data_IF_839782235065
#
_entry.id   IF_839782235065
#
_cell.length_a   1.000
_cell.length_b   1.000
_cell.length_c   1.000
_cell.angle_alpha   90.00
_cell.angle_beta   90.00
_cell.angle_gamma   90.00
#
_symmetry.space_group_name_H-M   'P 1'
#
loop_
_entity.id
_entity.type
_entity.pdbx_description
1 polymer ?
#
# COMPACT_ATOMS: atom_id res chain seq x y z
N UNK A 1 25.47 3.81 26.65
CA UNK A 1 25.47 2.44 27.75
C UNK A 1 23.50 2.52 27.15
N UNK A 2 22.85 1.69 25.99
CA UNK A 2 21.89 1.26 26.16
C UNK A 2 21.16 0.57 24.84
N UNK A 3 22.24 -0.22 24.60
CA UNK A 3 22.40 -1.71 23.70
C UNK A 3 21.10 -2.82 24.17
N UNK A 4 19.77 -1.84 23.62
CA UNK A 4 17.90 -2.67 23.72
C UNK A 4 18.55 -3.25 22.58
N UNK A 5 18.96 -3.87 21.59
CA UNK A 5 18.66 -4.88 20.33
C UNK A 5 17.52 -5.24 20.24
N UNK A 6 16.27 -4.57 20.05
CA UNK A 6 14.85 -5.15 19.76
C UNK A 6 15.29 -6.15 18.42
N UNK A 7 14.94 -7.29 18.49
CA UNK A 7 14.87 -8.15 17.80
C UNK A 7 14.23 -7.76 16.43
N UNK A 8 15.04 -7.86 15.60
CA UNK A 8 14.59 -7.72 14.32
C UNK A 8 12.98 -8.61 13.67
N UNK A 9 12.78 -9.68 14.28
CA UNK A 9 12.03 -10.55 14.47
C UNK A 9 10.51 -9.62 14.83
N UNK A 10 10.89 -9.10 15.93
CA UNK A 10 9.85 -8.21 16.92
C UNK A 10 9.19 -7.53 16.13
N UNK A 11 9.98 -6.27 15.56
CA UNK A 11 9.73 -5.49 14.98
C UNK A 11 8.72 -5.52 13.86
N UNK A 12 9.66 -6.77 13.03
CA UNK A 12 8.72 -7.50 11.97
C UNK A 12 7.54 -7.70 12.31
N UNK A 13 7.38 -8.37 13.13
CA UNK A 13 5.80 -9.10 13.70
C UNK A 13 5.08 -7.69 13.77
N UNK A 14 5.75 -6.75 14.80
CA UNK A 14 4.58 -5.63 15.06
C UNK A 14 3.99 -4.79 14.01
N UNK A 15 5.17 -4.82 12.89
CA UNK A 15 4.26 -3.59 11.80
C UNK A 15 3.78 -4.65 10.82
N UNK A 16 4.17 -5.99 10.89
CA UNK A 16 3.17 -6.82 9.83
C UNK A 16 1.68 -7.21 10.71
N UNK A 17 1.62 -7.31 11.73
CA UNK A 17 0.26 -8.05 12.78
C UNK A 17 -0.64 -6.69 13.40
N UNK A 18 0.76 -5.71 13.71
CA UNK A 18 -0.03 -4.36 14.46
C UNK A 18 -0.38 -3.17 13.36
N UNK A 19 0.28 -2.93 13.29
CA UNK A 19 0.48 -1.61 12.46
C UNK A 19 -0.07 -1.84 10.91
N UNK A 20 0.36 -2.59 10.23
CA UNK A 20 -0.70 -3.02 8.85
C UNK A 20 -1.98 -3.07 8.87
N UNK A 21 -2.03 -4.17 10.14
CA UNK A 21 -3.85 -4.38 10.45
C UNK A 21 -4.13 -3.11 11.08
N UNK A 22 -4.08 -2.30 11.83
CA UNK A 22 -4.86 -1.10 12.20
C UNK A 22 -4.67 0.30 11.32
N UNK A 23 -3.87 0.12 10.24
CA UNK A 23 -3.78 1.04 9.04
C UNK A 23 -5.01 0.80 8.14
N UNK A 24 -5.06 -0.61 7.59
CA UNK A 24 -6.34 -1.26 6.91
C UNK A 24 -7.15 -0.96 7.61
N UNK A 25 -7.46 -2.12 8.46
CA UNK A 25 -8.70 -1.60 9.33
C UNK A 25 -9.36 -0.11 9.08
N UNK A 26 -8.65 0.56 9.44
CA UNK A 26 -9.26 2.12 9.52
C UNK A 26 -9.03 2.85 8.21
N UNK A 27 -8.21 2.34 7.24
CA UNK A 27 -8.33 2.23 5.69
C UNK A 27 -10.34 1.77 4.96
N UNK A 28 -10.77 0.97 5.79
CA UNK A 28 -11.80 -0.34 5.27
C UNK A 28 -13.03 0.59 6.19
N UNK A 29 -12.50 1.50 7.17
CA UNK A 29 -13.64 1.93 7.96
C UNK A 29 -14.68 3.04 7.01
N UNK A 30 -15.92 2.50 7.11
CA UNK A 30 -16.92 3.42 6.37
C UNK A 30 -16.53 3.42 4.96
N UNK A 31 -15.88 2.25 4.45
CA UNK A 31 -15.99 1.80 2.66
C UNK A 31 -17.52 1.55 2.40
N UNK A 32 -17.37 1.88 1.06
CA UNK A 32 -19.15 1.12 0.35
C UNK A 32 -18.63 -0.31 0.06
N UNK A 33 -19.40 -1.13 0.36
CA UNK A 33 -19.20 -2.61 -0.02
C UNK A 33 -19.43 -2.69 -1.46
N UNK A 34 -18.53 -3.31 -2.23
CA UNK A 34 -18.89 -2.91 -3.97
C UNK A 34 -19.16 -4.78 -4.24
N UNK A 35 -20.79 -4.76 -4.63
CA UNK A 35 -20.79 -5.80 -5.05
C UNK A 35 -20.80 -5.96 -6.61
N UNK A 36 -19.79 -6.54 -7.12
CA UNK A 36 -19.05 -6.79 -8.40
C UNK A 36 -19.92 -8.14 -8.71
N UNK A 37 -20.86 -8.06 -9.11
CA UNK A 37 -22.12 -8.77 -10.09
C UNK A 37 -23.32 -9.72 -9.07
N UNK A 38 -24.63 -9.35 -9.63
CA UNK A 38 -25.75 -9.69 -8.28
C UNK A 38 -25.56 -11.32 -8.41
N UNK A 39 -25.47 -11.68 -9.48
CA UNK A 39 -25.60 -12.99 -9.65
C UNK A 39 -25.37 -14.42 -9.04
N UNK A 40 -23.70 -13.43 -8.31
CA UNK A 40 -22.45 -15.01 -8.17
C UNK A 40 -22.92 -14.70 -6.70
N UNK A 41 -23.10 -13.78 -5.95
CA UNK A 41 -23.59 -13.60 -4.59
C UNK A 41 -24.81 -14.06 -4.19
N UNK A 42 -25.74 -14.58 -5.12
CA UNK A 42 -26.81 -15.32 -4.32
C UNK A 42 -26.27 -16.79 -4.13
N UNK A 43 -25.41 -17.23 -4.60
CA UNK A 43 -25.00 -18.69 -3.84
C UNK A 43 -23.62 -18.35 -3.04
N UNK A 44 -23.00 -17.53 -2.78
CA UNK A 44 -21.66 -17.56 -1.63
C UNK A 44 -22.36 -15.91 -1.19
N UNK A 45 -22.88 -16.21 0.33
CA UNK A 45 -23.22 -14.95 1.06
C UNK A 45 -22.06 -14.46 2.13
N UNK A 46 -21.16 -14.26 1.45
CA UNK A 46 -20.09 -12.98 2.06
C UNK A 46 -20.08 -11.87 1.33
N UNK A 47 -20.61 -10.51 2.02
CA UNK A 47 -20.26 -9.14 1.77
C UNK A 47 -18.77 -9.24 1.33
N UNK A 48 -18.65 -8.87 -0.07
CA UNK A 48 -17.21 -8.70 -0.30
C UNK A 48 -16.61 -6.90 0.35
N UNK A 49 -16.21 -7.10 1.32
CA UNK A 49 -15.53 -6.28 2.03
C UNK A 49 -14.24 -5.86 1.42
N UNK A 50 -14.27 -3.88 0.73
CA UNK A 50 -13.63 -3.57 0.42
C UNK A 50 -11.96 -3.62 1.22
N UNK A 51 -11.24 -4.49 0.42
CA UNK A 51 -9.78 -4.62 0.92
C UNK A 51 -8.99 -2.83 0.88
N UNK A 52 -8.33 -3.19 1.78
CA UNK A 52 -7.22 -1.48 1.99
C UNK A 52 -6.19 -1.21 0.59
N UNK A 53 -5.81 -2.59 0.22
CA UNK A 53 -5.66 -3.05 -0.93
C UNK A 53 -6.01 -2.37 -2.61
N UNK A 54 -7.33 -2.83 -2.25
CA UNK A 54 -8.12 -2.61 -3.97
C UNK A 54 -7.89 -1.06 -3.85
N UNK A 55 -8.28 -0.39 -2.50
CA UNK A 55 -7.90 0.71 -3.03
C UNK A 55 -6.83 1.59 -3.51
N UNK A 56 -5.70 1.07 -3.02
CA UNK A 56 -4.74 1.41 -3.42
C UNK A 56 -4.29 0.81 -4.75
N UNK A 57 -4.75 -0.53 -5.52
CA UNK A 57 -4.78 -0.54 -7.12
C UNK A 57 -5.62 0.32 -7.71
N UNK A 58 -6.39 0.92 -7.25
CA UNK A 58 -7.18 1.46 -7.78
C UNK A 58 -6.75 2.81 -7.83
N UNK A 59 -6.38 3.45 -7.37
CA UNK A 59 -5.70 4.61 -7.59
C UNK A 59 -4.08 4.22 -8.67
N UNK A 60 -3.53 3.87 -7.74
CA UNK A 60 -2.51 3.27 -9.32
C UNK A 60 -3.03 3.11 -10.62
N UNK A 61 -4.15 2.49 -10.88
CA UNK A 61 -5.19 2.34 -12.13
C UNK A 61 -5.23 3.76 -12.65
N UNK A 62 -6.14 4.23 -11.76
CA UNK A 62 -6.33 5.85 -12.34
C UNK A 62 -5.51 7.01 -12.75
N UNK A 63 -4.05 6.72 -11.78
CA UNK A 63 -3.03 7.12 -11.53
C UNK A 63 -2.47 7.28 -13.42
N UNK A 64 -2.51 5.91 -13.54
CA UNK A 64 -1.52 5.68 -14.61
C UNK A 64 -2.34 5.64 -15.85
N UNK A 65 -3.72 5.67 -15.89
CA UNK A 65 -4.86 6.28 -16.68
C UNK A 65 -4.49 7.72 -17.23
N UNK A 66 -4.25 8.39 -16.08
CA UNK A 66 -4.50 9.65 -16.56
C UNK A 66 -2.47 9.97 -17.05
N UNK A 67 -1.80 9.03 -16.82
CA UNK A 67 -0.71 9.07 -17.48
C UNK A 67 -0.42 8.46 -18.68
N UNK A 68 -1.39 7.35 -19.03
CA UNK A 68 -1.44 7.29 -20.53
C UNK A 68 -1.18 8.33 -21.41
N UNK A 69 -2.02 9.21 -21.13
CA UNK A 69 -1.40 10.77 -22.00
C UNK A 69 -0.64 11.44 -21.81
N UNK A 70 -0.07 11.35 -20.93
CA UNK A 70 1.63 11.71 -20.82
C UNK A 70 2.90 10.96 -21.33
N UNK A 71 2.80 9.23 -21.07
CA UNK A 71 3.65 8.78 -21.69
C UNK A 71 4.60 9.02 -22.34
N UNK A 72 4.01 9.45 -23.57
CA UNK A 72 5.27 9.91 -24.53
C UNK A 72 6.03 11.05 -24.15
N UNK A 73 6.43 11.62 -23.06
CA UNK A 73 7.54 12.07 -22.82
C UNK A 73 8.40 12.01 -21.57
N UNK A 74 7.82 10.84 -21.24
CA UNK A 74 8.49 10.40 -19.93
C UNK A 74 9.33 9.15 -20.34
N UNK A 75 9.39 8.73 -21.23
CA UNK A 75 10.38 7.22 -21.80
C UNK A 75 11.91 7.38 -21.48
N UNK A 76 12.42 8.91 -21.95
CA UNK A 76 13.37 9.24 -21.80
C UNK A 76 14.33 9.40 -20.36
N UNK A 77 13.23 9.89 -19.22
CA UNK A 77 13.81 9.78 -18.16
C UNK A 77 14.18 8.53 -17.56
N UNK A 78 13.79 7.39 -17.85
CA UNK A 78 14.33 5.96 -17.29
C UNK A 78 15.65 5.27 -18.00
N UNK A 79 16.03 5.93 -19.07
CA UNK A 79 17.05 6.07 -19.52
C UNK A 79 18.37 6.29 -18.96
N UNK A 80 18.23 7.60 -18.28
CA UNK A 80 19.29 8.24 -17.66
C UNK A 80 19.63 7.91 -16.23
N UNK A 81 19.05 7.25 -15.41
CA UNK A 81 19.04 6.66 -14.09
C UNK A 81 19.16 8.24 -13.67
N UNK A 82 18.05 9.09 -13.88
CA UNK A 82 18.82 10.43 -12.95
C UNK A 82 17.75 10.09 -11.70
N UNK A 83 18.44 9.87 -10.40
CA UNK A 83 18.40 9.87 -9.00
C UNK A 83 17.24 11.16 -8.60
N UNK A 84 16.22 11.46 -8.99
CA UNK A 84 15.47 12.59 -8.62
C UNK A 84 15.86 12.85 -7.35
N UNK A 85 16.62 13.63 -6.75
CA UNK A 85 16.71 13.94 -5.52
C UNK A 85 16.13 14.97 -5.13
N UNK A 86 15.10 14.93 -4.56
CA UNK A 86 13.92 16.02 -4.30
C UNK A 86 12.89 15.50 -3.44
N UNK A 87 12.56 15.80 -1.99
CA UNK A 87 10.95 15.59 -1.45
C UNK A 87 10.07 16.58 -2.28
N UNK A 88 9.99 16.37 -3.72
CA UNK A 88 9.27 16.62 -4.56
C UNK A 88 7.41 16.07 -4.68
N UNK A 89 6.30 16.66 -4.54
CA UNK A 89 5.13 15.44 -4.44
C UNK A 89 5.15 14.98 -5.32
N UNK A 90 5.64 15.18 -6.79
CA UNK A 90 6.04 14.33 -8.24
C UNK A 90 6.71 13.65 -8.19
N UNK A 91 7.46 13.97 -7.88
CA UNK A 91 8.45 12.42 -7.45
C UNK A 91 7.88 11.33 -6.04
N UNK A 92 7.20 12.08 -5.67
CA UNK A 92 7.03 11.21 -4.30
C UNK A 92 5.68 10.33 -4.87
N UNK A 93 5.03 10.98 -5.80
CA UNK A 93 3.64 10.35 -6.42
C UNK A 93 4.60 9.21 -7.64
N UNK A 94 5.22 9.44 -7.91
CA UNK A 94 6.17 8.06 -9.05
C UNK A 94 7.16 7.46 -8.28
N UNK A 95 7.37 7.55 -7.35
CA UNK A 95 8.01 6.84 -6.26
C UNK A 95 6.95 5.92 -5.72
N UNK A 96 5.84 6.27 -5.46
CA UNK A 96 4.56 5.54 -4.95
C UNK A 96 4.13 4.39 -6.37
N UNK A 97 4.25 5.02 -7.33
CA UNK A 97 3.52 4.45 -8.27
C UNK A 97 4.46 2.78 -8.83
N UNK A 98 5.77 3.14 -8.95
CA UNK A 98 7.11 2.16 -9.34
C UNK A 98 6.83 1.63 -8.19
N UNK A 99 6.81 1.72 -6.76
CA UNK A 99 6.86 0.82 -5.53
C UNK A 99 5.20 -0.03 -5.39
N UNK A 100 4.06 0.09 -5.70
CA UNK A 100 3.04 -0.72 -6.26
C UNK A 100 3.12 -1.52 -7.42
N UNK A 101 3.67 -1.29 -8.26
CA UNK A 101 4.10 -1.92 -9.33
C UNK A 101 5.22 -3.06 -9.23
N UNK A 102 6.28 -2.84 -8.48
CA UNK A 102 7.00 -3.50 -8.26
C UNK A 102 6.14 -4.83 -7.00
N UNK A 103 5.06 -4.21 -6.19
CA UNK A 103 4.53 -5.29 -5.28
C UNK A 103 3.66 -6.34 -6.53
N UNK A 104 3.04 -5.49 -6.77
CA UNK A 104 2.05 -6.50 -7.91
C UNK A 104 3.20 -7.64 -9.03
N UNK A 105 4.00 -7.18 -9.24
CA UNK A 105 4.99 -8.14 -10.10
C UNK A 105 5.43 -8.82 -9.50
N UNK A 106 5.79 -8.80 -7.99
CA UNK A 106 6.55 -9.42 -7.22
C UNK A 106 5.64 -10.65 -6.21
N UNK A 107 4.38 -10.32 -6.18
CA UNK A 107 3.63 -11.01 -5.55
C UNK A 107 2.14 -11.74 -6.38
N UNK A 108 2.09 -10.72 -7.27
CA UNK A 108 0.93 -11.92 -8.08
C UNK A 108 1.82 -12.87 -8.98
N UNK A 109 2.77 -12.93 -8.62
CA UNK A 109 3.64 -14.76 -9.52
C UNK A 109 3.12 -15.05 -8.58
N UNK A 110 2.62 -15.37 -7.11
CA UNK A 110 2.62 -16.53 -6.22
C UNK A 110 0.86 -16.62 -6.23
N UNK A 111 0.19 -15.99 -6.57
CA UNK A 111 -0.88 -15.70 -6.24
C UNK A 111 -1.42 -15.31 -4.44
N UNK A 112 -1.05 -14.07 -4.11
CA UNK A 112 -0.95 -13.58 -3.02
C UNK A 112 -2.27 -13.34 -2.56
N UNK A 113 -3.10 -13.28 -1.60
CA UNK A 113 -3.86 -12.24 -0.81
C UNK A 113 -3.45 -11.20 -0.57
N UNK A 114 -4.61 -10.06 -0.80
CA UNK A 114 -4.76 -8.75 -0.74
C UNK A 114 -3.97 -8.46 0.34
N UNK A 115 -4.07 -9.16 1.35
CA UNK A 115 -3.69 -8.88 2.42
C UNK A 115 -1.58 -8.75 3.06
N UNK A 116 -1.18 -9.80 1.87
CA UNK A 116 0.02 -10.16 1.85
C UNK A 116 0.45 -8.73 0.87
N UNK A 117 0.11 -8.18 -0.49
CA UNK A 117 0.59 -7.34 -0.95
C UNK A 117 0.48 -5.78 0.02
N UNK A 118 -0.74 -5.21 1.06
CA UNK A 118 -1.06 -4.65 2.04
C UNK A 118 0.27 -4.36 2.60
N UNK A 119 0.23 -5.55 3.42
CA UNK A 119 1.56 -5.71 4.45
C UNK A 119 2.97 -5.39 3.59
N UNK A 120 3.37 -5.94 2.26
CA UNK A 120 4.33 -5.38 1.48
C UNK A 120 4.50 -4.15 1.38
N UNK A 121 3.31 -3.27 1.03
CA UNK A 121 3.49 -1.93 0.59
C UNK A 121 3.73 -1.31 1.68
N UNK A 122 3.04 -1.07 3.45
CA UNK A 122 3.45 -1.09 4.72
C UNK A 122 5.04 -1.10 4.99
N UNK A 123 5.61 -1.91 4.61
CA UNK A 123 6.97 -2.50 4.44
C UNK A 123 7.80 -1.41 4.06
N UNK A 124 7.54 -1.12 2.39
CA UNK A 124 8.04 -0.24 1.34
C UNK A 124 8.25 0.73 2.13
N UNK A 125 7.23 1.02 2.20
CA UNK A 125 6.83 2.61 2.54
C UNK A 125 7.73 3.34 4.07
N UNK A 126 7.91 2.02 5.19
CA UNK A 126 8.47 2.22 6.14
C UNK A 126 9.80 2.15 6.04
N UNK A 127 10.49 1.36 4.93
CA UNK A 127 11.69 1.29 4.15
C UNK A 127 12.30 2.73 4.05
N UNK A 128 11.24 3.31 2.83
CA UNK A 128 11.77 4.48 2.26
C UNK A 128 11.15 5.52 2.98
N UNK A 129 10.41 5.72 4.57
CA UNK A 129 10.33 7.14 4.72
C UNK A 129 9.45 7.81 4.43
N UNK A 130 8.63 7.10 3.61
CA UNK A 130 7.47 7.94 3.11
C UNK A 130 5.71 7.11 3.04
N UNK A 131 5.65 6.66 4.21
CA UNK A 131 4.70 5.77 4.57
C UNK A 131 3.24 7.38 4.70
N UNK A 132 3.56 7.83 5.58
CA UNK A 132 2.50 9.27 5.48
C UNK A 132 2.85 10.11 4.47
N UNK A 133 3.77 10.15 3.69
CA UNK A 133 3.03 11.27 2.25
C UNK A 133 2.49 10.53 1.59
N UNK A 134 2.60 9.06 1.23
CA UNK A 134 2.23 8.05 0.28
C UNK A 134 0.60 7.96 0.50
N UNK A 135 0.21 7.71 1.96
CA UNK A 135 -1.36 7.52 2.62
C UNK A 135 -1.87 8.80 2.48
N UNK A 136 -0.88 10.03 2.50
CA UNK A 136 -1.44 11.37 2.38
C UNK A 136 -2.30 11.43 0.52
N UNK A 137 -1.12 11.10 -0.52
CA UNK A 137 -1.39 10.96 -1.70
C UNK A 137 -2.85 10.00 -2.12
N UNK A 138 -2.91 9.55 -1.58
CA UNK A 138 -4.20 8.70 -1.65
C UNK A 138 -5.26 9.06 -1.20
N UNK A 139 -5.26 9.74 0.46
CA UNK A 139 -6.85 10.09 1.05
C UNK A 139 -6.87 11.51 0.73
N UNK A 140 -6.33 12.08 -0.40
CA UNK A 140 -6.46 13.42 -1.03
C UNK A 140 -7.58 13.50 -2.16
N UNK A 141 -6.90 12.32 -2.55
CA UNK A 141 -7.52 11.80 -4.22
C UNK A 141 -9.03 11.97 -3.91
N UNK A 142 -9.64 13.04 -4.52
CA UNK A 142 -11.05 12.78 -4.85
C UNK A 142 -11.96 11.63 -5.62
N UNK A 143 -11.58 11.23 -6.25
CA UNK A 143 -12.22 10.40 -6.89
C UNK A 143 -12.12 8.40 -5.96
N UNK A 144 -10.76 8.93 -5.06
CA UNK A 144 -10.93 7.46 -4.39
C UNK A 144 -12.02 7.83 -3.04
N UNK A 145 -12.26 9.12 -2.56
CA UNK A 145 -12.97 9.81 -1.77
C UNK A 145 -14.59 9.23 -2.11
N UNK A 146 -15.07 9.43 -3.28
CA UNK A 146 -16.25 9.49 -3.95
C UNK A 146 -16.50 7.63 -4.00
N UNK A 147 -15.92 7.37 -4.67
CA UNK A 147 -15.66 5.95 -5.09
C UNK A 147 -16.04 5.19 -3.89
N UNK A 148 -14.77 4.92 -2.79
CA UNK A 148 -15.09 4.23 -1.87
C UNK A 148 -15.61 4.27 -0.68
N UNK A 149 -16.14 5.40 -0.38
CA UNK A 149 -16.17 5.72 1.27
C UNK A 149 -17.16 6.16 1.13
N UNK A 150 -18.35 6.39 2.28
CA UNK A 150 -19.40 7.12 2.66
C UNK A 150 -19.02 8.85 3.42
N UNK A 151 -19.95 9.72 3.49
CA UNK A 151 -19.48 10.99 3.33
C UNK A 151 -19.56 10.85 5.36
N UNK A 152 -19.84 10.08 5.61
CA UNK A 152 -19.46 10.11 6.94
C UNK A 152 -18.25 8.69 7.68
N UNK A 153 -17.71 8.51 6.55
CA UNK A 153 -16.18 7.84 7.16
C UNK A 153 -14.81 8.57 7.56
N UNK A 154 -14.41 8.00 8.48
CA UNK A 154 -13.77 8.66 9.13
C UNK A 154 -12.65 9.54 7.89
N UNK A 155 -11.75 8.58 6.72
CA UNK A 155 -11.22 8.99 5.67
C UNK A 155 -12.09 10.45 5.12
N UNK A 156 -13.52 9.98 4.77
CA UNK A 156 -13.78 11.06 3.97
C UNK A 156 -14.11 12.71 4.98
N UNK A 157 -14.23 12.51 6.11
CA UNK A 157 -14.56 13.46 7.07
C UNK A 157 -12.97 14.60 7.44
N UNK A 158 -12.02 13.76 7.49
CA UNK A 158 -10.97 14.09 8.51
C UNK A 158 -9.87 13.78 7.56
N UNK A 159 -9.80 12.85 6.50
CA UNK A 159 -8.74 12.86 5.23
C UNK A 159 -7.72 12.19 5.91
N UNK A 160 -8.05 11.50 7.25
CA UNK A 160 -7.32 10.46 8.09
C UNK A 160 -5.68 11.55 8.78
N UNK A 161 -6.13 13.09 8.89
CA UNK A 161 -4.74 13.42 9.27
C UNK A 161 -4.58 13.47 10.60
N UNK A 162 -5.23 13.16 11.57
CA UNK A 162 -4.61 12.68 13.00
C UNK A 162 -4.15 11.34 13.13
N UNK A 163 -4.39 10.18 12.45
CA UNK A 163 -3.75 8.99 12.15
C UNK A 163 -2.42 9.44 11.01
N UNK A 164 -2.54 9.93 10.17
CA UNK A 164 -0.81 10.60 9.92
C UNK A 164 -0.36 10.96 10.53
N UNK A 165 -0.83 12.00 11.37
CA UNK A 165 0.58 12.30 12.32
C UNK A 165 0.78 12.24 13.23
N UNK A 166 0.21 10.79 13.99
CA UNK A 166 0.87 10.07 14.91
C UNK A 166 1.69 8.85 14.21
N UNK A 167 1.74 8.73 12.85
CA UNK A 167 2.29 7.75 11.84
C UNK A 167 3.10 8.56 11.41
N UNK A 168 3.79 9.90 11.70
CA UNK A 168 4.80 11.05 11.54
C UNK A 168 5.77 10.76 12.25
N UNK A 169 5.76 9.90 13.34
CA UNK A 169 6.62 9.96 14.43
C UNK A 169 7.73 8.93 14.30
N UNK A 170 6.72 7.85 12.88
CA UNK A 170 7.76 6.49 12.51
C UNK A 170 9.18 7.13 11.32
N UNK A 171 8.77 8.12 10.74
CA UNK A 171 10.07 8.98 9.65
C UNK A 171 11.07 8.99 10.12
N UNK A 172 11.38 9.24 11.41
CA UNK A 172 12.62 9.42 12.17
C UNK A 172 13.12 8.11 11.91
N UNK A 173 12.92 7.16 12.09
CA UNK A 173 13.15 5.39 12.36
C UNK A 173 13.61 4.69 10.82
N UNK A 174 14.66 4.41 11.04
CA UNK A 174 15.21 4.01 10.02
C UNK A 174 15.06 2.42 10.03
N UNK A 175 14.07 1.74 8.87
CA UNK A 175 13.36 0.75 8.83
C UNK A 175 14.07 -0.51 7.70
N UNK A 176 14.55 -1.53 8.42
CA UNK A 176 14.85 -2.53 7.05
C UNK A 176 14.06 -3.44 7.19
N UNK A 177 13.01 -3.92 6.43
CA UNK A 177 11.93 -4.81 6.76
C UNK A 177 11.79 -5.67 5.15
N UNK A 178 11.36 -6.89 5.43
CA UNK A 178 11.90 -7.50 4.39
C UNK A 178 10.21 -7.17 3.80
N UNK A 179 10.44 -6.95 1.98
CA UNK A 179 8.83 -6.85 1.21
C UNK A 179 8.29 -8.44 1.31
N UNK A 180 9.16 -8.67 0.74
CA UNK A 180 9.43 -10.20 -0.04
C UNK A 180 9.20 -11.68 1.41
N UNK A 181 8.99 -11.11 2.41
CA UNK A 181 8.44 -11.87 3.51
C UNK A 181 7.59 -13.34 3.11
N UNK A 182 6.11 -12.97 2.31
CA UNK A 182 5.33 -14.07 1.85
C UNK A 182 5.83 -14.67 1.20
N UNK A 183 6.59 -14.20 0.30
CA UNK A 183 7.50 -14.79 -1.04
C UNK A 183 8.42 -15.67 -0.76
N UNK A 184 9.32 -15.71 0.20
CA UNK A 184 10.32 -16.02 0.81
C UNK A 184 9.89 -17.32 1.21
N UNK A 185 8.77 -17.07 2.09
CA UNK A 185 8.21 -18.57 2.90
C UNK A 185 7.42 -19.50 1.89
N UNK A 186 6.86 -19.02 1.14
CA UNK A 186 6.61 -20.13 0.18
C UNK A 186 8.08 -20.55 -1.11
N UNK A 187 8.83 -19.44 -1.58
CA UNK A 187 9.67 -20.37 -2.46
C UNK A 187 10.19 -21.32 -1.55
N UNK A 188 10.50 -21.31 -0.04
CA UNK A 188 11.08 -22.41 0.97
C UNK A 188 9.94 -23.70 0.88
N UNK A 189 8.68 -23.59 1.04
CA UNK A 189 7.71 -24.54 0.94
C UNK A 189 8.19 -24.82 -0.29
N UNK A 190 7.68 -24.11 -1.56
CA UNK A 190 8.22 -25.10 -3.11
C UNK A 190 9.26 -25.96 -3.05
N UNK A 191 10.19 -25.67 -2.58
CA UNK A 191 11.56 -26.44 -2.96
C UNK A 191 11.81 -27.29 -1.68
N UNK A 192 10.78 -27.77 -0.99
CA UNK A 192 10.43 -28.92 0.06
C UNK A 192 9.73 -30.33 -0.45
N UNK A 193 8.88 -29.43 -2.00
CA UNK A 193 8.07 -30.55 -2.24
C UNK A 193 9.01 -30.40 -3.70
N UNK A 194 10.28 -31.10 -4.30
CA UNK A 194 11.06 -31.78 -5.01
C UNK A 194 11.79 -32.58 -4.32
#
# INVERSE_FOLDING_TARGET
MLHSREDPKKIIIAVRKCLATSIRDLMQHGTKSRSVLPLVDYFYQTPSTTHGWDIILYYYHFKKGDEFTSSTIQKLSRSFNLEIAGVSPRNSQKNLLCVIENIISTHSRYKKSHDSHFKAFVCAALNAKRLVVWLNLIFHCKDIIKTFYYPWSYVASTRYQDGLKSLDALTRFRFDLPVDLDVRKYQIEDNFFI
#
